data_IF_582815867441
#
_entry.id   IF_582815867441
#
_cell.length_a   1.000
_cell.length_b   1.000
_cell.length_c   1.000
_cell.angle_alpha   90.00
_cell.angle_beta   90.00
_cell.angle_gamma   90.00
#
_symmetry.space_group_name_H-M   'P 1'
#
loop_
_entity.id
_entity.type
_entity.pdbx_description
1 polymer ?
#
# COMPACT_ATOMS: atom_id res chain seq x y z
N UNK A 1 10.27 6.78 -15.12
CA UNK A 1 8.80 6.35 -15.37
C UNK A 1 8.04 5.99 -13.71
N UNK A 2 7.57 6.83 -13.56
CA UNK A 2 6.46 7.43 -12.83
C UNK A 2 4.98 6.35 -12.60
N UNK A 3 5.03 5.64 -12.39
CA UNK A 3 4.26 4.29 -11.80
C UNK A 3 2.99 5.49 -11.05
N UNK A 4 2.09 6.42 -11.70
CA UNK A 4 1.57 6.97 -11.04
C UNK A 4 -0.25 5.46 -10.50
N UNK A 5 0.36 5.25 -9.46
CA UNK A 5 -0.88 4.37 -8.63
C UNK A 5 -2.00 4.95 -7.88
N UNK A 6 -2.53 4.98 -8.30
CA UNK A 6 -3.98 5.59 -7.66
C UNK A 6 -3.83 5.12 -6.38
N UNK A 7 -4.45 5.97 -4.99
CA UNK A 7 -4.83 5.48 -3.98
C UNK A 7 -5.75 4.20 -3.89
N UNK A 8 -7.07 4.33 -4.94
CA UNK A 8 -7.55 3.10 -4.99
C UNK A 8 -7.07 1.67 -5.36
N UNK A 9 -5.73 1.71 -6.24
CA UNK A 9 -4.76 0.71 -6.43
C UNK A 9 -4.31 0.63 -5.45
N UNK A 10 -3.62 1.05 -4.50
CA UNK A 10 -2.89 0.71 -3.42
C UNK A 10 -3.58 -0.01 -2.11
N UNK A 11 -5.11 1.14 -2.14
CA UNK A 11 -5.97 0.12 -0.92
C UNK A 11 -6.25 -0.95 -1.41
N UNK A 12 -6.40 -1.23 -2.76
CA UNK A 12 -7.17 -3.23 -3.26
C UNK A 12 -6.06 -3.76 -3.11
N UNK A 13 -4.79 -3.54 -3.53
CA UNK A 13 -3.72 -4.25 -3.23
C UNK A 13 -3.32 -4.86 -1.55
N UNK A 14 -3.59 -3.83 -1.15
CA UNK A 14 -3.79 -3.72 1.06
C UNK A 14 -5.01 -4.56 0.68
N UNK A 15 -5.82 -4.62 0.86
CA UNK A 15 -7.12 -5.49 1.19
C UNK A 15 -6.93 -6.63 0.59
N UNK A 16 -6.65 -7.34 -0.57
CA UNK A 16 -6.57 -8.21 -1.47
C UNK A 16 -4.91 -9.09 -0.39
N UNK A 17 -3.65 -8.46 -0.03
CA UNK A 17 -2.99 -9.25 0.22
C UNK A 17 -3.14 -9.37 2.04
N UNK A 18 -4.10 -8.43 2.50
CA UNK A 18 -4.11 -8.19 4.04
C UNK A 18 -2.73 -8.01 4.70
N UNK A 19 -1.73 -7.91 4.41
CA UNK A 19 -0.73 -8.11 5.06
C UNK A 19 -0.45 -7.91 6.78
N UNK A 20 -1.08 -7.11 7.30
CA UNK A 20 -1.70 -7.33 8.89
C UNK A 20 -2.86 -8.37 9.26
N UNK A 21 -3.12 -8.87 8.38
CA UNK A 21 -4.43 -9.74 8.86
C UNK A 21 -5.19 -9.97 9.83
N UNK A 22 -5.76 -8.66 9.51
CA UNK A 22 -6.95 -7.45 10.08
C UNK A 22 -8.21 -8.60 9.64
N UNK A 23 -8.32 -9.53 9.13
CA UNK A 23 -9.55 -10.28 8.85
C UNK A 23 -10.64 -9.45 8.47
N UNK A 24 -10.53 -8.34 8.03
CA UNK A 24 -11.50 -7.35 7.40
C UNK A 24 -12.24 -8.01 6.05
N UNK A 25 -12.11 -9.04 6.07
CA UNK A 25 -12.87 -10.11 4.65
C UNK A 25 -14.20 -10.03 4.93
N UNK A 26 -14.84 -10.48 6.87
CA UNK A 26 -16.19 -10.42 6.87
C UNK A 26 -17.30 -9.36 6.69
N UNK A 27 -16.56 -8.01 7.14
CA UNK A 27 -16.91 -6.96 6.79
C UNK A 27 -17.35 -6.00 5.85
N UNK A 28 -16.97 -6.00 4.77
CA UNK A 28 -16.76 -5.59 4.04
C UNK A 28 -16.54 -4.03 3.98
N UNK A 29 -15.61 -3.72 4.88
CA UNK A 29 -15.38 -2.25 5.38
C UNK A 29 -13.58 -2.46 4.38
N UNK A 30 -13.75 -2.00 2.86
CA UNK A 30 -12.47 -1.31 2.18
C UNK A 30 -12.12 -0.28 2.62
N UNK A 31 -12.69 0.24 3.45
CA UNK A 31 -12.56 2.01 3.56
C UNK A 31 -11.67 2.14 4.76
N UNK A 32 -11.12 1.21 5.53
CA UNK A 32 -10.06 0.67 6.45
C UNK A 32 -7.96 1.41 5.90
N UNK A 33 -7.78 0.65 4.76
CA UNK A 33 -7.44 1.30 4.10
C UNK A 33 -7.24 2.10 2.70
N UNK A 34 -8.51 2.66 2.39
CA UNK A 34 -8.52 4.30 1.94
C UNK A 34 -7.36 5.60 2.39
N UNK A 35 -7.34 5.89 3.72
CA UNK A 35 -6.68 6.20 4.29
C UNK A 35 -4.97 6.28 4.35
N UNK A 36 -4.61 5.24 4.38
CA UNK A 36 -3.31 4.79 4.22
C UNK A 36 -2.83 4.65 2.60
N UNK A 37 -3.80 4.23 2.03
CA UNK A 37 -3.56 4.23 0.87
C UNK A 37 -2.86 5.99 0.43
N UNK A 38 -4.04 6.99 0.41
CA UNK A 38 -3.89 8.10 0.21
C UNK A 38 -2.49 8.76 0.90
N UNK A 39 -2.30 8.45 1.58
CA UNK A 39 -0.89 8.65 2.47
C UNK A 39 -0.02 8.19 1.71
N UNK A 40 0.17 7.03 1.41
CA UNK A 40 1.22 6.18 0.25
C UNK A 40 0.96 7.33 -0.93
N UNK A 41 0.24 7.25 -1.87
CA UNK A 41 -0.04 8.25 -2.85
C UNK A 41 0.60 9.54 -2.67
N UNK A 42 0.10 10.66 -1.66
CA UNK A 42 1.10 11.68 -1.27
C UNK A 42 2.70 11.41 -0.90
N UNK A 43 3.04 10.12 -0.39
CA UNK A 43 4.49 9.83 -0.32
C UNK A 43 5.43 9.93 -1.44
N UNK A 44 4.28 8.90 -2.64
CA UNK A 44 4.99 8.73 -3.86
C UNK A 44 5.03 10.02 -4.91
N UNK A 45 3.50 10.70 -4.60
CA UNK A 45 3.85 12.46 -5.37
C UNK A 45 5.18 13.21 -4.53
N UNK A 46 5.38 12.84 -3.11
CA UNK A 46 6.81 13.30 -2.73
C UNK A 46 8.00 13.07 -3.39
N UNK A 47 8.14 11.98 -3.71
CA UNK A 47 9.24 11.39 -4.75
C UNK A 47 9.56 10.32 -4.02
N UNK A 48 9.20 9.55 -2.30
CA UNK A 48 9.21 8.57 -1.90
C UNK A 48 9.08 7.20 -2.63
N UNK A 49 9.89 6.15 -2.36
CA UNK A 49 9.84 4.93 -3.12
C UNK A 49 8.58 4.31 -2.87
N UNK A 50 7.97 3.05 -3.57
CA UNK A 50 6.50 2.83 -2.60
C UNK A 50 7.02 1.62 -1.46
N UNK A 51 8.20 1.33 -1.73
CA UNK A 51 8.40 0.55 -0.54
C UNK A 51 8.43 1.35 0.54
N UNK A 52 9.35 2.73 0.83
CA UNK A 52 9.23 3.63 1.73
C UNK A 52 8.09 4.11 2.43
N UNK A 53 7.34 4.55 1.54
CA UNK A 53 5.58 4.76 1.36
C UNK A 53 4.74 3.71 2.10
N UNK A 54 4.68 2.93 1.30
CA UNK A 54 4.04 1.58 1.81
C UNK A 54 4.52 1.47 3.30
N UNK A 55 5.63 0.86 3.80
CA UNK A 55 5.78 0.81 5.30
C UNK A 55 6.20 1.73 5.93
N UNK A 56 6.25 3.03 5.56
CA UNK A 56 5.95 4.37 6.50
C UNK A 56 4.43 4.34 6.99
N UNK A 57 3.49 4.39 6.16
CA UNK A 57 2.05 4.78 6.00
C UNK A 57 1.76 3.51 6.95
N UNK A 58 1.74 2.27 6.66
CA UNK A 58 1.81 0.83 7.78
C UNK A 58 2.01 1.73 8.93
N UNK A 59 3.41 1.78 9.51
CA UNK A 59 4.28 1.76 10.27
C UNK A 59 3.07 3.32 11.42
N UNK A 60 3.27 3.93 10.54
CA UNK A 60 2.19 5.27 11.20
C UNK A 60 1.06 4.66 11.26
N UNK A 61 -0.20 3.95 10.76
CA UNK A 61 -1.28 3.97 11.25
C UNK A 61 -1.44 2.46 11.96
N UNK A 62 -0.78 1.53 12.03
CA UNK A 62 -0.65 0.36 12.69
C UNK A 62 0.31 0.19 13.83
N UNK A 63 1.30 1.10 14.34
CA UNK A 63 2.19 1.30 15.00
C UNK A 63 2.56 2.60 15.49
N UNK A 64 1.99 3.30 15.29
CA UNK A 64 1.69 4.37 15.86
C UNK A 64 3.00 5.51 15.29
N UNK A 65 3.98 4.82 14.42
CA UNK A 65 4.89 5.18 13.86
C UNK A 65 6.78 4.49 14.92
N UNK A 66 6.28 3.87 15.69
CA UNK A 66 7.32 3.12 15.79
C UNK A 66 8.23 1.89 15.12
N UNK A 67 9.36 2.14 14.55
CA UNK A 67 9.83 1.66 13.66
C UNK A 67 10.10 0.15 13.89
N UNK A 68 9.32 -0.93 13.33
CA UNK A 68 9.20 -2.01 13.17
C UNK A 68 9.99 -2.65 11.54
N UNK A 69 11.52 -3.15 11.70
CA UNK A 69 11.62 -3.99 10.29
C UNK A 69 11.20 -5.01 9.99
N UNK A 70 10.12 -5.05 10.36
CA UNK A 70 9.19 -5.86 10.01
C UNK A 70 7.75 -5.47 8.79
N UNK A 71 7.75 -4.32 8.86
CA UNK A 71 7.11 -3.37 8.16
C UNK A 71 7.40 -3.38 6.59
N UNK A 72 8.57 -3.82 6.31
CA UNK A 72 9.50 -4.26 4.91
C UNK A 72 8.66 -5.19 4.41
N UNK A 73 8.98 -6.04 4.95
CA UNK A 73 8.92 -7.57 4.63
C UNK A 73 7.42 -7.45 4.53
N UNK A 74 6.43 -7.42 5.32
CA UNK A 74 4.85 -7.53 4.87
C UNK A 74 4.30 -7.00 3.55
N UNK A 75 5.02 -5.65 3.35
CA UNK A 75 4.34 -5.15 2.14
C UNK A 75 5.35 -5.40 0.92
N UNK A 76 6.08 -5.87 1.05
CA UNK A 76 6.89 -6.91 -0.18
C UNK A 76 5.50 -7.47 -1.17
N UNK A 77 4.55 -8.65 -0.80
CA UNK A 77 3.63 -8.91 -1.80
C UNK A 77 2.63 -7.90 -2.24
N UNK A 78 2.42 -6.85 -1.55
CA UNK A 78 1.00 -5.82 -2.01
C UNK A 78 2.65 -5.14 -2.82
N UNK A 79 3.76 -4.50 -2.39
CA UNK A 79 4.46 -3.86 -3.49
C UNK A 79 4.59 -4.99 -4.94
N UNK A 80 4.73 -6.46 -5.01
CA UNK A 80 4.77 -7.10 -6.47
C UNK A 80 3.69 -7.03 -7.37
N UNK A 81 2.13 -6.98 -6.32
CA UNK A 81 0.96 -6.76 -6.82
C UNK A 81 1.00 -5.20 -7.58
N UNK A 82 1.31 -4.64 -7.12
CA UNK A 82 1.15 -2.85 -7.49
C UNK A 82 1.98 -2.68 -8.68
N UNK A 83 3.20 -3.41 -8.81
CA UNK A 83 4.22 -3.54 -9.66
C UNK A 83 3.44 -4.39 -11.07
N UNK A 84 2.85 -4.88 -10.90
CA UNK A 84 2.12 -6.00 -11.99
C UNK A 84 1.22 -5.15 -12.24
N UNK A 85 0.58 -4.33 -11.39
CA UNK A 85 -1.13 -3.50 -11.82
C UNK A 85 -0.27 -2.32 -12.81
N UNK A 86 0.78 -1.57 -12.24
CA UNK A 86 0.88 -0.32 -12.92
C UNK A 86 1.45 -0.89 -14.24
N UNK A 87 2.03 -2.13 -14.20
CA UNK A 87 3.24 -2.41 -15.73
C UNK A 87 1.57 -3.05 -16.64
N UNK A 88 0.21 -3.49 -16.29
CA UNK A 88 -0.59 -3.49 -17.15
C UNK A 88 -0.88 -2.08 -17.83
N UNK A 89 -0.72 -1.09 -17.78
CA UNK A 89 -1.45 0.30 -17.96
C UNK A 89 -0.48 0.43 -19.35
N UNK A 90 0.76 -0.25 -19.62
CA UNK A 90 1.36 -0.35 -20.88
C UNK A 90 0.92 -0.89 -22.00
N UNK A 91 -0.04 -1.12 -22.41
CA UNK A 91 -0.48 -2.28 -23.49
C UNK A 91 -1.97 -1.19 -23.51
N UNK A 92 -1.64 0.17 -24.99
CA UNK A 92 -2.06 0.62 -25.80
C UNK A 92 -1.66 0.07 -27.37
#
# INVERSE_FOLDING_TARGET
MNMQLTAHQISKALFEIDPMNTCCKENDCFDEYDLIAADVAESLEAGATLKDALAGAINEWFYDGEELLKSESIVEPTIEMLKEAGSHDRQL
#
